data_IF_087836920887
#
_entry.id   IF_087836920887
#
_cell.length_a   1.000
_cell.length_b   1.000
_cell.length_c   1.000
_cell.angle_alpha   90.00
_cell.angle_beta   90.00
_cell.angle_gamma   90.00
#
_symmetry.space_group_name_H-M   'P 1'
#
loop_
_entity.id
_entity.type
_entity.pdbx_description
1 polymer ?
#
# COMPACT_ATOMS: atom_id res chain seq x y z
N UNK A 1 -20.74 -1.61 -30.42
CA UNK A 1 -19.49 -1.45 -29.98
C UNK A 1 -19.94 -2.23 -28.34
N UNK A 2 -19.08 -2.92 -28.08
CA UNK A 2 -18.65 -3.84 -26.63
C UNK A 2 -19.54 -3.25 -25.87
N UNK A 3 -19.97 -4.06 -25.14
CA UNK A 3 -21.15 -2.99 -23.67
C UNK A 3 -19.52 -2.90 -22.87
N UNK A 4 -19.92 -1.88 -22.09
CA UNK A 4 -19.13 -1.33 -21.02
C UNK A 4 -18.67 -2.40 -19.61
N UNK A 5 -18.34 -2.64 -19.33
CA UNK A 5 -18.07 -3.69 -17.79
C UNK A 5 -17.66 -2.62 -16.98
N UNK A 6 -17.87 -3.19 -15.81
CA UNK A 6 -17.66 -2.90 -14.03
C UNK A 6 -16.20 -2.93 -14.03
N UNK A 7 -15.62 -1.92 -13.12
CA UNK A 7 -14.34 -2.08 -12.90
C UNK A 7 -13.57 -2.24 -11.33
N UNK A 8 -12.63 -2.56 -11.11
CA UNK A 8 -12.07 -3.26 -9.77
C UNK A 8 -10.84 -2.04 -9.66
N UNK A 9 -10.85 -1.30 -8.68
CA UNK A 9 -9.34 -0.77 -8.53
C UNK A 9 -8.60 -1.76 -7.47
N UNK A 10 -7.40 -2.24 -7.61
CA UNK A 10 -6.91 -3.42 -6.13
C UNK A 10 -5.50 -2.30 -5.83
N UNK A 11 -5.53 -2.18 -4.64
CA UNK A 11 -4.83 -1.60 -3.73
C UNK A 11 -3.92 -2.47 -3.09
N UNK A 12 -2.24 -2.39 -2.70
CA UNK A 12 -1.77 -3.49 -2.47
C UNK A 12 -1.65 -3.40 -0.93
N UNK A 13 -0.97 -4.27 0.04
CA UNK A 13 -0.48 -3.93 1.65
C UNK A 13 0.45 -3.02 1.58
N UNK A 14 1.28 -2.77 2.83
CA UNK A 14 2.07 -1.76 3.16
C UNK A 14 3.18 -2.61 2.47
N UNK A 15 3.97 -1.40 1.69
CA UNK A 15 5.17 -1.79 1.08
C UNK A 15 5.16 -3.43 0.07
N UNK A 16 4.25 -3.92 -0.22
CA UNK A 16 4.15 -4.71 -1.65
C UNK A 16 3.87 -4.30 -2.70
N UNK A 17 3.91 -4.64 -3.48
CA UNK A 17 4.21 -4.24 -5.30
C UNK A 17 2.89 -5.32 -6.15
N UNK A 18 2.44 -4.73 -7.38
CA UNK A 18 1.41 -5.34 -7.78
C UNK A 18 1.57 -6.73 -8.28
N UNK A 19 2.97 -7.15 -8.49
CA UNK A 19 3.25 -8.44 -8.84
C UNK A 19 2.33 -9.14 -7.47
N UNK A 20 3.07 -9.45 -6.33
CA UNK A 20 2.12 -9.87 -4.82
C UNK A 20 0.96 -10.41 -4.95
N UNK A 21 0.57 -11.68 -5.52
CA UNK A 21 -0.64 -12.16 -5.38
C UNK A 21 -1.70 -11.45 -5.67
N UNK A 22 -1.98 -10.31 -6.08
CA UNK A 22 -2.90 -9.53 -7.00
C UNK A 22 -3.16 -10.12 -8.62
N UNK A 23 -2.01 -10.69 -9.44
CA UNK A 23 -2.66 -11.17 -10.85
C UNK A 23 -3.10 -11.93 -10.55
N UNK A 24 -3.32 -13.17 -10.01
CA UNK A 24 -4.19 -14.53 -9.80
C UNK A 24 -6.15 -13.54 -10.03
N UNK A 25 -5.87 -12.65 -8.22
CA UNK A 25 -7.04 -12.20 -8.30
C UNK A 25 -8.11 -11.46 -9.40
N UNK A 26 -7.26 -10.50 -9.60
CA UNK A 26 -7.19 -9.72 -10.82
C UNK A 26 -8.06 -10.41 -11.97
N UNK A 27 -6.81 -11.46 -12.59
CA UNK A 27 -7.88 -12.46 -13.50
C UNK A 27 -9.02 -13.33 -13.17
N UNK A 28 -9.01 -13.54 -12.05
CA UNK A 28 -10.59 -14.10 -11.31
C UNK A 28 -11.36 -13.27 -11.49
N UNK A 29 -11.47 -11.77 -11.09
CA UNK A 29 -12.35 -10.66 -11.69
C UNK A 29 -12.59 -10.81 -13.27
N UNK A 30 -11.83 -10.59 -13.65
CA UNK A 30 -11.57 -10.69 -15.46
C UNK A 30 -12.63 -11.59 -15.77
N UNK A 31 -12.58 -13.07 -15.21
CA UNK A 31 -13.19 -14.03 -15.60
C UNK A 31 -14.75 -13.59 -15.08
N UNK A 32 -14.93 -12.88 -14.25
CA UNK A 32 -16.37 -12.76 -13.88
C UNK A 32 -16.87 -11.53 -14.79
N UNK A 33 -16.22 -10.96 -15.97
CA UNK A 33 -16.33 -9.69 -16.41
C UNK A 33 -16.18 -8.52 -16.01
N UNK A 34 -14.90 -8.11 -15.33
CA UNK A 34 -14.49 -7.18 -14.89
C UNK A 34 -13.51 -6.76 -15.46
N UNK A 35 -13.19 -5.49 -15.47
CA UNK A 35 -11.87 -4.81 -15.78
C UNK A 35 -11.47 -4.75 -14.43
N UNK A 36 -10.15 -5.12 -14.49
CA UNK A 36 -9.43 -5.08 -13.22
C UNK A 36 -7.75 -4.37 -13.17
N UNK A 37 -8.01 -3.16 -12.54
CA UNK A 37 -6.34 -2.46 -12.61
C UNK A 37 -6.28 -2.74 -11.11
N UNK A 38 -4.65 -3.18 -11.15
CA UNK A 38 -3.15 -3.85 -10.44
C UNK A 38 -2.39 -2.34 -10.72
N UNK A 39 -1.84 -2.00 -9.46
CA UNK A 39 -0.71 -1.22 -9.53
C UNK A 39 0.20 -0.84 -8.78
N UNK A 40 0.96 -0.26 -8.94
CA UNK A 40 2.14 0.39 -7.46
C UNK A 40 1.80 1.37 -6.77
N UNK A 41 1.61 1.49 -5.66
CA UNK A 41 1.38 2.99 -4.83
C UNK A 41 2.23 3.55 -5.72
N UNK A 42 2.33 5.06 -4.99
CA UNK A 42 3.44 5.97 -4.90
C UNK A 42 4.50 5.72 -4.09
N UNK A 43 5.94 6.31 -4.68
CA UNK A 43 7.15 5.87 -4.00
C UNK A 43 7.10 3.67 -3.84
N UNK A 44 6.41 3.52 -4.70
CA UNK A 44 6.79 2.08 -4.56
C UNK A 44 6.94 1.41 -5.70
N UNK A 45 7.25 0.46 -6.15
CA UNK A 45 7.71 -0.67 -7.33
C UNK A 45 8.10 0.13 -8.84
N UNK A 46 7.27 0.02 -9.36
CA UNK A 46 7.36 1.22 -10.50
C UNK A 46 6.63 2.53 -10.69
N UNK A 47 5.63 2.76 -9.91
CA UNK A 47 5.37 3.70 -9.78
C UNK A 47 6.36 5.21 -9.19
N UNK A 48 6.08 6.35 -10.02
CA UNK A 48 6.69 7.18 -9.36
C UNK A 48 6.94 8.20 -7.65
N UNK A 49 8.02 8.90 -7.99
CA UNK A 49 8.22 9.37 -6.33
C UNK A 49 9.33 9.23 -5.68
N UNK A 50 9.45 10.78 -4.80
CA UNK A 50 10.75 10.17 -3.81
C UNK A 50 9.93 10.60 -2.78
N UNK A 51 10.76 10.50 -1.59
CA UNK A 51 11.80 9.20 -1.18
C UNK A 51 11.27 7.74 -1.74
N UNK A 52 11.74 7.22 -2.21
CA UNK A 52 11.63 5.43 -2.47
C UNK A 52 11.26 5.15 -0.79
N UNK A 53 9.83 3.95 -1.44
CA UNK A 53 9.70 3.47 0.04
C UNK A 53 8.95 4.71 1.00
N UNK A 54 8.95 5.55 0.92
CA UNK A 54 7.89 6.59 1.64
C UNK A 54 6.34 5.96 1.77
N UNK A 55 5.62 5.21 2.24
CA UNK A 55 4.30 4.93 2.39
C UNK A 55 3.39 6.34 3.10
N UNK A 56 2.46 7.05 2.50
CA UNK A 56 1.84 8.24 3.33
C UNK A 56 0.33 7.52 3.01
N UNK A 57 -0.16 7.04 3.89
CA UNK A 57 -1.51 6.61 3.22
C UNK A 57 -2.69 8.03 3.36
N UNK A 58 -2.60 9.06 3.66
CA UNK A 58 -3.59 9.88 3.33
C UNK A 58 -2.89 10.28 2.11
N UNK A 59 -1.87 10.33 1.45
CA UNK A 59 -1.65 10.80 -0.21
C UNK A 59 -2.05 9.75 -1.26
N UNK A 60 -2.11 8.14 -0.46
CA UNK A 60 -2.43 6.91 -0.89
C UNK A 60 -3.84 7.01 -1.57
N UNK A 61 -4.82 7.48 0.17
CA UNK A 61 -6.20 7.73 -0.65
C UNK A 61 -6.60 8.81 -1.38
N UNK A 62 -5.80 9.46 -1.24
CA UNK A 62 -5.87 10.61 -2.79
C UNK A 62 -5.31 9.62 -3.96
N UNK A 63 -4.28 9.56 -4.29
CA UNK A 63 -3.87 8.66 -5.43
C UNK A 63 -5.27 7.86 -5.61
N UNK A 64 -5.46 7.05 -4.81
CA UNK A 64 -6.53 5.84 -5.27
C UNK A 64 -8.24 7.12 -5.88
N UNK A 65 -8.22 8.29 -5.37
CA UNK A 65 -9.28 9.33 -5.84
C UNK A 65 -8.79 9.18 -7.46
N UNK A 66 -8.10 9.73 -7.86
CA UNK A 66 -7.47 9.76 -9.18
C UNK A 66 -6.97 8.94 -9.83
N UNK A 67 -6.98 7.76 -8.97
CA UNK A 67 -7.11 6.40 -10.35
C UNK A 67 -8.34 6.25 -10.36
N UNK A 68 -9.64 6.43 -9.81
CA UNK A 68 -10.86 5.64 -9.94
C UNK A 68 -11.20 6.90 -11.40
N UNK A 69 -11.03 8.38 -11.35
CA UNK A 69 -10.67 9.27 -12.00
C UNK A 69 -10.56 8.70 -12.98
N UNK A 70 -9.02 8.22 -13.70
CA UNK A 70 -8.84 7.85 -15.04
C UNK A 70 -9.55 6.50 -15.31
N UNK A 71 -9.47 5.29 -14.51
CA UNK A 71 -10.31 4.08 -14.62
C UNK A 71 -11.86 4.97 -15.26
N UNK A 72 -12.42 5.61 -14.77
CA UNK A 72 -13.52 5.93 -15.02
C UNK A 72 -13.91 6.99 -16.57
N UNK A 73 -12.38 7.00 -16.88
CA UNK A 73 -12.60 7.96 -18.13
C UNK A 73 -12.29 6.53 -19.17
N UNK A 74 -12.02 5.51 -18.99
CA UNK A 74 -11.98 4.42 -20.15
C UNK A 74 -12.99 4.06 -20.63
N UNK A 75 -13.09 3.81 -21.82
CA UNK A 75 -13.99 3.46 -23.10
C UNK A 75 -15.13 2.59 -22.87
N UNK A 76 -14.36 1.22 -22.48
CA UNK A 76 -15.00 0.30 -22.28
C UNK A 76 -15.06 -0.16 -20.45
N UNK A 77 -15.10 0.89 -19.53
CA UNK A 77 -15.38 0.74 -18.39
C UNK A 77 -16.86 1.64 -17.99
N UNK A 78 -17.50 0.77 -17.28
CA UNK A 78 -18.81 1.43 -16.85
C UNK A 78 -18.88 2.04 -15.25
N UNK A 79 -18.69 3.41 -15.75
CA UNK A 79 -18.16 4.37 -14.96
C UNK A 79 -19.09 4.34 -13.69
N UNK A 80 -20.40 3.91 -13.93
CA UNK A 80 -21.19 4.00 -12.48
C UNK A 80 -21.25 2.64 -11.64
N UNK A 81 -20.09 1.77 -12.50
CA UNK A 81 -19.82 0.48 -11.99
C UNK A 81 -18.85 0.06 -11.38
N UNK A 82 -17.93 0.92 -10.44
CA UNK A 82 -16.76 1.00 -10.22
C UNK A 82 -16.48 0.47 -8.81
N UNK A 83 -15.51 -0.26 -7.94
CA UNK A 83 -15.54 -0.68 -6.52
C UNK A 83 -14.09 -0.99 -6.67
N UNK A 84 -13.85 -1.09 -5.18
CA UNK A 84 -12.27 -1.09 -4.48
C UNK A 84 -12.34 -2.11 -3.84
N UNK A 85 -11.05 -2.75 -4.11
CA UNK A 85 -10.52 -4.26 -3.25
C UNK A 85 -9.01 -3.76 -3.01
N UNK A 86 -9.31 -3.94 -1.73
CA UNK A 86 -7.71 -4.11 -0.85
C UNK A 86 -7.04 -5.20 0.08
N UNK A 87 -5.97 -4.82 0.26
CA UNK A 87 -5.23 -6.04 1.00
C UNK A 87 -4.73 -5.16 2.16
N UNK A 88 -4.49 -5.97 3.66
CA UNK A 88 -3.80 -5.10 4.59
C UNK A 88 -3.80 -3.80 4.68
N UNK A 89 -2.57 -2.80 4.54
CA UNK A 89 -3.44 -1.43 4.29
C UNK A 89 -3.92 -1.25 3.26
N UNK A 90 -3.77 -1.40 2.40
CA UNK A 90 -4.41 -1.28 1.09
C UNK A 90 -6.05 -1.29 1.23
N UNK A 91 -6.33 -2.25 1.78
CA UNK A 91 -7.87 -2.53 2.48
C UNK A 91 -8.08 -1.37 3.01
N UNK A 92 -7.34 -0.62 4.34
CA UNK A 92 -7.91 1.04 4.96
C UNK A 92 -8.13 1.52 4.09
N UNK A 93 -6.71 2.25 2.77
CA UNK A 93 -6.58 2.99 2.56
C UNK A 93 -8.26 2.74 1.54
N UNK A 94 -8.36 1.71 0.92
CA UNK A 94 -9.53 1.47 -0.10
C UNK A 94 -10.85 2.00 0.98
N UNK A 95 -11.28 1.85 2.10
CA UNK A 95 -11.88 2.34 2.47
C UNK A 95 -12.30 3.39 2.99
N UNK A 96 -11.27 4.17 3.46
CA UNK A 96 -11.07 5.89 3.55
C UNK A 96 -11.06 6.64 2.08
N UNK A 97 -10.98 6.08 0.66
CA UNK A 97 -10.74 6.35 -0.51
C UNK A 97 -12.34 6.40 -0.80
N UNK A 98 -13.41 5.14 -0.29
CA UNK A 98 -14.18 5.04 -0.24
C UNK A 98 -15.81 6.18 0.05
N UNK A 99 -14.86 6.44 1.92
CA UNK A 99 -15.62 7.36 2.27
C UNK A 99 -15.78 8.65 1.99
N UNK A 100 -15.08 9.14 1.09
CA UNK A 100 -14.87 10.21 0.13
C UNK A 100 -15.16 10.88 -1.05
N UNK A 101 -15.45 9.42 -1.93
CA UNK A 101 -15.73 9.60 -3.48
C UNK A 101 -17.07 8.69 -3.91
N UNK A 102 -18.15 9.00 -3.27
CA UNK A 102 -19.22 8.83 -4.16
C UNK A 102 -19.51 8.01 -5.37
N UNK A 103 -18.54 7.84 -6.16
CA UNK A 103 -18.40 7.24 -7.70
C UNK A 103 -18.19 5.49 -7.34
N UNK A 104 -17.69 5.53 -6.34
CA UNK A 104 -17.28 3.97 -5.35
C UNK A 104 -18.56 3.20 -4.97
N UNK A 105 -19.16 2.08 -5.59
CA UNK A 105 -20.00 1.69 -5.34
C UNK A 105 -20.10 0.31 -3.84
N UNK A 106 -19.07 -0.09 -4.21
CA UNK A 106 -18.57 -1.44 -3.11
C UNK A 106 -17.02 -0.99 -2.64
N UNK A 107 -16.97 -1.32 -1.33
CA UNK A 107 -15.35 -1.86 -0.75
C UNK A 107 -14.90 -3.26 -0.64
N UNK A 108 -14.04 -3.89 -1.02
CA UNK A 108 -13.63 -5.08 -0.51
C UNK A 108 -12.60 -5.03 0.47
N UNK A 109 -12.41 -5.40 1.56
CA UNK A 109 -11.16 -5.32 2.64
C UNK A 109 -10.70 -6.28 3.01
N UNK A 110 -9.75 -6.99 2.85
CA UNK A 110 -9.19 -8.00 3.25
C UNK A 110 -8.02 -7.84 4.09
N UNK A 111 -8.49 -8.69 4.54
CA UNK A 111 -7.34 -8.81 6.55
C UNK A 111 -7.20 -6.86 7.05
N UNK A 112 -8.12 -5.81 6.49
CA UNK A 112 -7.25 -4.62 7.18
C UNK A 112 -6.90 -4.71 8.03
N UNK A 113 -6.19 -3.56 8.29
CA UNK A 113 -5.12 -3.08 9.48
C UNK A 113 -5.66 -1.86 10.39
N UNK A 114 -5.75 -1.70 10.92
CA UNK A 114 -6.57 -0.37 11.69
C UNK A 114 -6.20 0.14 13.24
N UNK A 115 -5.03 -0.52 13.54
CA UNK A 115 -4.12 -0.34 14.25
C UNK A 115 -2.76 -0.70 13.88
N UNK A 116 -1.73 0.59 14.26
CA UNK A 116 -0.88 0.52 13.33
C UNK A 116 1.06 0.24 14.11
N UNK A 117 0.62 0.28 15.69
CA UNK A 117 2.00 0.43 16.36
C UNK A 117 1.84 -0.68 17.41
N UNK A 118 3.23 -0.96 17.96
CA UNK A 118 2.97 -1.63 19.64
C UNK A 118 3.66 -0.05 20.40
N UNK A 119 3.22 -0.11 21.10
CA UNK A 119 3.18 1.12 22.26
C UNK A 119 4.61 1.30 22.73
N UNK A 120 5.14 -0.19 23.26
CA UNK A 120 6.36 0.07 23.94
C UNK A 120 7.24 0.34 22.83
N UNK A 121 7.45 0.73 21.35
CA UNK A 121 8.35 1.04 20.44
C UNK A 121 8.71 2.44 20.32
N UNK A 122 7.19 3.01 20.18
CA UNK A 122 6.31 4.29 20.14
C UNK A 122 7.73 5.82 20.48
N UNK A 123 8.31 5.20 21.42
CA UNK A 123 9.18 6.76 22.31
C UNK A 123 10.30 6.21 20.76
N UNK A 124 11.00 5.41 21.00
CA UNK A 124 12.40 5.00 20.42
C UNK A 124 12.49 5.17 18.97
N UNK A 125 11.37 4.83 18.30
CA UNK A 125 11.13 5.26 16.92
C UNK A 125 11.07 6.69 16.87
N UNK A 126 10.31 7.26 17.76
CA UNK A 126 10.26 8.96 17.28
C UNK A 126 11.40 9.59 17.60
N UNK A 127 12.40 8.98 19.00
CA UNK A 127 13.86 9.77 19.03
C UNK A 127 14.46 9.17 18.02
N UNK A 128 14.66 8.21 17.26
CA UNK A 128 15.79 7.89 16.15
C UNK A 128 14.78 8.82 14.77
N UNK A 129 13.52 9.15 14.75
CA UNK A 129 13.09 9.84 13.45
C UNK A 129 13.37 11.53 13.43
N UNK A 130 13.40 11.47 15.15
CA UNK A 130 13.90 13.39 15.13
C UNK A 130 15.53 13.49 14.65
N UNK A 131 16.11 12.47 15.10
CA UNK A 131 17.76 11.91 14.26
C UNK A 131 18.01 12.15 13.03
N UNK A 132 16.83 11.56 12.62
CA UNK A 132 16.81 11.17 10.88
C UNK A 132 16.43 12.60 10.10
N UNK A 133 15.93 13.04 10.81
CA UNK A 133 15.28 14.58 10.21
C UNK A 133 16.14 15.43 10.42
N UNK A 134 16.83 15.58 11.37
CA UNK A 134 18.14 16.45 11.73
C UNK A 134 19.28 15.90 10.57
N UNK A 135 19.34 14.40 10.27
CA UNK A 135 20.37 14.16 8.95
C UNK A 135 20.07 14.31 8.03
N UNK A 136 18.89 14.72 7.72
CA UNK A 136 18.38 15.20 6.29
C UNK A 136 18.49 16.50 5.78
N UNK A 137 18.40 17.09 7.32
CA UNK A 137 19.09 18.99 6.85
C UNK A 137 20.28 18.71 6.44
N UNK A 138 21.30 18.18 6.43
CA UNK A 138 22.57 17.85 6.29
C UNK A 138 23.28 16.98 4.77
N UNK A 139 22.03 16.94 4.47
CA UNK A 139 21.95 16.55 2.53
C UNK A 139 21.89 14.90 2.87
N UNK A 140 22.05 14.12 4.00
CA UNK A 140 21.67 12.59 3.76
C UNK A 140 20.63 12.17 3.55
N UNK A 141 20.87 10.67 2.89
CA UNK A 141 19.06 10.02 2.34
C UNK A 141 18.03 9.55 4.00
N UNK A 142 17.03 9.57 3.58
CA UNK A 142 16.12 9.22 4.74
C UNK A 142 16.55 7.85 5.20
N UNK A 143 17.00 8.03 6.35
CA UNK A 143 17.10 6.50 7.32
C UNK A 143 15.58 5.48 7.07
N UNK A 144 16.30 4.22 6.14
CA UNK A 144 15.09 3.17 6.13
C UNK A 144 15.39 1.71 6.79
N UNK A 145 14.15 1.46 7.28
CA UNK A 145 14.10 0.01 7.66
C UNK A 145 13.35 -1.10 7.15
N UNK A 146 13.46 -2.16 7.32
CA UNK A 146 12.87 -3.28 6.79
C UNK A 146 11.31 -3.70 7.71
N UNK A 147 9.93 -3.36 6.96
CA UNK A 147 8.71 -3.82 7.18
C UNK A 147 8.46 -4.69 8.61
N UNK A 148 9.38 -6.01 8.18
CA UNK A 148 9.57 -6.68 9.10
C UNK A 148 11.25 -7.45 8.72
N UNK A 149 12.02 -8.00 10.10
CA UNK A 149 13.26 -8.59 10.00
C UNK A 149 12.96 -10.29 9.74
N UNK A 150 14.19 -10.78 9.50
CA UNK A 150 14.08 -12.27 9.33
C UNK A 150 13.31 -13.16 10.11
N UNK A 151 13.69 -12.21 11.37
CA UNK A 151 12.46 -13.07 12.64
C UNK A 151 10.57 -12.96 12.82
N UNK A 152 10.49 -12.11 11.59
CA UNK A 152 8.89 -12.00 11.31
C UNK A 152 8.90 -10.24 12.05
N UNK A 153 9.50 -9.96 13.07
CA UNK A 153 9.37 -9.10 13.75
C UNK A 153 9.62 -7.70 13.32
N UNK A 154 8.41 -6.45 13.41
CA UNK A 154 8.31 -5.22 12.79
C UNK A 154 9.46 -4.68 13.84
N UNK A 155 10.57 -3.76 12.84
CA UNK A 155 11.85 -2.99 13.90
C UNK A 155 10.81 -1.56 14.48
N UNK A 156 9.88 -1.43 13.86
CA UNK A 156 9.55 -0.28 14.35
C UNK A 156 8.18 -0.14 14.77
N UNK A 157 7.79 -1.30 15.03
CA UNK A 157 6.14 -1.99 15.70
C UNK A 157 5.03 -1.52 14.79
N UNK A 158 5.44 -0.96 13.56
CA UNK A 158 4.49 -1.07 12.22
C UNK A 158 3.92 -2.08 11.71
N UNK A 159 2.69 -2.15 11.45
CA UNK A 159 1.44 -3.21 10.93
C UNK A 159 0.93 -4.61 11.65
N UNK A 160 0.98 -3.93 12.71
CA UNK A 160 0.33 -5.31 13.87
C UNK A 160 1.41 -6.59 14.35
N UNK A 161 1.10 -7.37 14.96
CA UNK A 161 1.97 -8.62 15.85
C UNK A 161 2.71 -9.33 14.42
N UNK A 162 4.11 -8.98 14.51
CA UNK A 162 4.87 -9.67 14.07
C UNK A 162 4.51 -11.52 14.09
N UNK A 163 5.81 -12.37 14.15
CA UNK A 163 5.55 -13.65 14.38
C UNK A 163 5.37 -14.80 13.01
N UNK A 164 4.65 -15.54 13.00
CA UNK A 164 4.38 -16.11 11.66
C UNK A 164 4.12 -15.51 10.17
N UNK A 165 2.92 -14.78 10.39
CA UNK A 165 2.71 -13.83 8.93
C UNK A 165 3.60 -12.32 9.40
N UNK A 166 4.43 -12.15 9.77
CA UNK A 166 5.77 -11.51 9.60
C UNK A 166 7.24 -12.03 9.24
N UNK A 167 6.73 -13.31 9.10
CA UNK A 167 7.98 -13.75 8.16
C UNK A 167 7.57 -14.61 7.13
N UNK A 168 5.95 -14.82 7.01
CA UNK A 168 5.85 -15.17 6.15
C UNK A 168 5.72 -13.80 4.72
N UNK A 169 5.39 -12.22 5.61
CA UNK A 169 5.69 -10.95 4.33
C UNK A 169 6.93 -10.65 3.98
N UNK A 170 7.87 -10.66 5.29
CA UNK A 170 9.67 -11.15 5.21
C UNK A 170 10.13 -12.27 3.99
N UNK A 171 9.38 -12.97 3.76
CA UNK A 171 9.91 -13.92 2.96
C UNK A 171 9.51 -13.75 1.89
N UNK A 172 8.26 -13.19 1.25
CA UNK A 172 7.27 -13.14 0.37
C UNK A 172 7.94 -11.64 -0.54
N UNK A 173 8.24 -10.54 0.33
CA UNK A 173 9.22 -9.65 -0.15
C UNK A 173 10.53 -9.68 -0.47
N UNK A 174 11.14 -10.66 -0.13
CA UNK A 174 13.35 -10.92 0.12
C UNK A 174 12.94 -11.81 -1.22
N UNK A 175 11.84 -12.29 -1.79
CA UNK A 175 11.22 -13.66 -2.87
C UNK A 175 11.13 -12.77 -4.04
N UNK A 176 10.32 -11.80 -4.01
CA UNK A 176 9.93 -10.90 -5.16
C UNK A 176 11.12 -9.61 -5.64
N UNK A 177 11.60 -9.21 -4.75
CA UNK A 177 12.48 -8.32 -4.70
C UNK A 177 13.24 -8.48 -5.90
N UNK A 178 13.97 -9.66 -6.24
CA UNK A 178 15.39 -9.77 -7.34
C UNK A 178 14.75 -10.67 -8.31
N UNK A 179 13.45 -11.00 -8.45
CA UNK A 179 12.83 -11.67 -9.59
C UNK A 179 11.83 -11.16 -10.11
N UNK A 180 10.72 -10.32 -9.67
CA UNK A 180 9.62 -9.99 -10.07
C UNK A 180 9.51 -8.22 -10.45
N UNK A 181 10.28 -7.57 -9.43
CA UNK A 181 10.33 -5.79 -9.33
C UNK A 181 11.04 -5.51 -9.02
N UNK A 182 12.15 -5.53 -9.46
CA UNK A 182 13.70 -4.90 -9.65
C UNK A 182 13.93 -3.37 -9.44
N UNK A 183 12.71 -2.75 -9.38
CA UNK A 183 12.49 -1.82 -8.16
C UNK A 183 12.22 -1.44 -7.11
N UNK A 184 11.75 -2.68 -6.50
CA UNK A 184 11.27 -2.57 -5.23
C UNK A 184 12.67 -2.76 -4.39
N UNK A 185 12.04 -1.97 -2.87
CA UNK A 185 13.25 -2.52 -1.69
C UNK A 185 11.86 -2.47 -0.99
N UNK A 186 12.76 -3.62 -0.40
CA UNK A 186 12.19 -4.20 1.40
C UNK A 186 12.63 -3.36 2.67
N UNK A 187 12.23 -1.69 2.27
CA UNK A 187 12.45 -1.35 3.45
C UNK A 187 11.85 -0.23 3.35
N UNK A 188 11.43 0.77 4.46
CA UNK A 188 11.10 1.89 4.18
C UNK A 188 11.30 2.97 4.75
N UNK A 189 11.15 3.98 4.88
CA UNK A 189 11.57 5.38 5.54
C UNK A 189 10.91 5.51 7.00
N UNK A 190 11.95 6.05 7.61
CA UNK A 190 10.95 6.21 9.44
C UNK A 190 10.02 6.79 9.33
N UNK A 191 10.19 8.13 8.46
CA UNK A 191 8.91 9.22 7.89
C UNK A 191 7.64 8.43 7.99
N UNK A 192 7.66 6.98 7.22
CA UNK A 192 6.29 6.36 6.82
C UNK A 192 5.70 5.90 8.50
N UNK A 193 6.19 5.50 9.53
CA UNK A 193 5.80 5.63 10.72
C UNK A 193 5.70 6.49 11.06
N UNK A 194 5.97 7.94 10.57
CA UNK A 194 5.14 8.52 11.96
C UNK A 194 3.81 9.67 10.81
N UNK A 195 3.73 8.83 9.52
CA UNK A 195 2.46 9.29 8.54
C UNK A 195 1.53 8.05 8.56
N UNK A 196 1.74 6.86 9.35
CA UNK A 196 0.70 6.15 9.61
C UNK A 196 -0.17 6.30 10.51
N UNK A 197 0.97 7.18 11.53
CA UNK A 197 0.67 7.56 12.95
C UNK A 197 -1.16 8.35 12.76
N UNK A 198 -0.96 8.98 11.32
CA UNK A 198 -1.80 10.08 11.05
C UNK A 198 -3.21 9.78 10.65
N UNK A 199 -3.51 7.90 10.73
CA UNK A 199 -4.29 7.68 9.70
C UNK A 199 -5.37 7.63 10.98
N UNK A 200 -6.33 7.89 10.85
CA UNK A 200 -7.69 7.75 11.80
C UNK A 200 -8.56 6.91 11.98
N UNK A 201 -8.33 6.37 13.26
CA UNK A 201 -8.82 5.41 13.86
C UNK A 201 -10.27 5.78 14.00
#
# INVERSE_FOLDING_TARGET
MAAKAPAVVMTHGLNCVKEILFPKVARRFQDFGYNALIYDSRNIGESDGLPRNHINPMLECEDILDIVTHVSSLPHVDSKNIILWGASLGATESGCAAAMDPRIKAVVMVCPIFSFFQQDKMEKVLQQLIKDRQSQLRGNEAFSVPPYNSKGESPTGIGGSGGPGGLELYNLMTAIGSRASPNHRNRMTLQTYLKTLSIPT
#
